data_IF_948733399791
#
_entry.id   IF_948733399791
#
_cell.length_a   1.000
_cell.length_b   1.000
_cell.length_c   1.000
_cell.angle_alpha   90.00
_cell.angle_beta   90.00
_cell.angle_gamma   90.00
#
_symmetry.space_group_name_H-M   'P 1'
#
loop_
_entity.id
_entity.type
_entity.pdbx_description
1 polymer ?
#
# COMPACT_ATOMS: atom_id res chain seq x y z
N UNK A 1 28.42 -20.73 -1.51
CA UNK A 1 29.04 -19.88 -2.11
C UNK A 1 28.50 -19.45 -3.16
N UNK A 2 27.78 -19.66 -4.14
CA UNK A 2 27.11 -18.98 -5.57
C UNK A 2 25.78 -18.20 -5.10
N UNK A 3 25.21 -18.67 -3.70
CA UNK A 3 23.79 -17.76 -3.35
C UNK A 3 24.56 -16.47 -2.56
N UNK A 4 25.36 -16.77 -1.67
CA UNK A 4 26.32 -15.33 -1.30
C UNK A 4 26.74 -14.36 -2.10
N UNK A 5 27.38 -14.53 -3.37
CA UNK A 5 27.84 -14.10 -4.25
C UNK A 5 26.83 -13.49 -5.50
N UNK A 6 25.64 -14.65 -5.26
CA UNK A 6 24.09 -13.99 -6.15
C UNK A 6 23.35 -12.68 -4.85
N UNK A 7 23.42 -12.51 -4.07
CA UNK A 7 23.05 -11.83 -3.18
C UNK A 7 23.49 -10.73 -3.00
N UNK A 8 24.70 -10.69 -2.96
CA UNK A 8 25.76 -9.62 -3.22
C UNK A 8 25.74 -8.57 -4.04
N UNK A 9 25.26 -9.12 -5.17
CA UNK A 9 25.24 -8.60 -6.36
C UNK A 9 23.67 -8.28 -6.66
N UNK A 10 22.50 -8.89 -6.10
CA UNK A 10 21.44 -8.07 -5.96
C UNK A 10 21.60 -6.83 -4.93
N UNK A 11 22.61 -6.64 -3.83
CA UNK A 11 22.31 -5.66 -2.87
C UNK A 11 23.04 -4.65 -3.76
N UNK A 12 23.98 -4.88 -4.69
CA UNK A 12 24.08 -3.66 -5.46
C UNK A 12 22.87 -2.63 -6.34
N UNK A 13 22.69 -4.21 -6.89
CA UNK A 13 21.23 -3.19 -8.00
C UNK A 13 20.30 -2.81 -7.24
N UNK A 14 20.15 -3.41 -5.67
CA UNK A 14 18.81 -2.61 -5.12
C UNK A 14 19.79 -0.73 -4.80
N UNK A 15 20.69 -1.12 -4.21
CA UNK A 15 21.53 0.14 -4.11
C UNK A 15 21.39 1.31 -5.07
N UNK A 16 21.53 0.73 -6.21
CA UNK A 16 21.78 1.59 -7.44
C UNK A 16 20.36 2.21 -7.72
N UNK A 17 19.39 1.14 -7.81
CA UNK A 17 17.93 1.91 -7.54
C UNK A 17 18.07 3.09 -6.73
N UNK A 18 18.02 2.97 -5.45
CA UNK A 18 18.03 3.66 -4.45
C UNK A 18 18.65 4.81 -4.42
N UNK A 19 20.29 4.85 -5.23
CA UNK A 19 20.76 6.19 -5.51
C UNK A 19 20.21 7.14 -6.37
N UNK A 20 19.32 6.14 -7.48
CA UNK A 20 19.01 6.70 -8.65
C UNK A 20 17.03 7.51 -8.46
N UNK A 21 16.98 7.06 -7.12
CA UNK A 21 15.39 7.34 -6.80
C UNK A 21 14.42 6.68 -7.52
N UNK A 22 14.61 5.59 -7.76
CA UNK A 22 13.92 4.34 -8.33
C UNK A 22 13.41 3.27 -7.84
N UNK A 23 14.10 3.50 -6.50
CA UNK A 23 13.31 2.46 -5.34
C UNK A 23 11.85 2.88 -4.95
N UNK A 24 11.50 1.40 -4.32
CA UNK A 24 9.90 1.42 -4.14
C UNK A 24 9.97 2.67 -2.65
N UNK A 25 9.35 3.21 -2.90
CA UNK A 25 9.10 4.43 -1.69
C UNK A 25 8.60 3.24 -0.62
N UNK A 26 8.39 4.04 0.78
CA UNK A 26 8.14 2.77 2.23
C UNK A 26 6.75 2.64 1.69
N UNK A 27 6.18 1.47 2.50
CA UNK A 27 5.05 1.28 2.07
C UNK A 27 3.95 1.66 2.76
N UNK A 28 2.65 2.09 2.41
CA UNK A 28 1.76 3.43 3.21
C UNK A 28 0.38 1.77 3.52
N UNK A 29 0.81 1.71 5.40
CA UNK A 29 -0.19 0.70 5.53
C UNK A 29 -1.56 1.25 5.62
N UNK A 30 -2.29 0.65 5.47
CA UNK A 30 -3.66 0.89 5.71
C UNK A 30 -4.51 0.34 6.82
N UNK A 31 -5.02 0.86 7.96
CA UNK A 31 -5.11 0.78 9.25
C UNK A 31 -6.51 0.73 9.70
N UNK A 32 -7.40 1.31 8.80
CA UNK A 32 -8.71 1.18 9.23
C UNK A 32 -9.28 1.61 7.92
N UNK A 33 -10.52 1.21 7.65
CA UNK A 33 -11.84 1.59 6.80
C UNK A 33 -12.90 2.73 7.46
N UNK A 34 -13.40 3.32 6.86
CA UNK A 34 -14.78 4.39 7.10
C UNK A 34 -15.22 3.59 6.21
N UNK A 35 -17.09 3.71 6.49
CA UNK A 35 -18.01 3.77 5.43
C UNK A 35 -18.14 5.00 4.87
N UNK A 36 -18.91 5.42 3.87
CA UNK A 36 -19.06 6.26 3.05
C UNK A 36 -20.30 7.18 4.33
N UNK A 37 -20.20 8.38 4.06
CA UNK A 37 -20.94 9.16 5.11
C UNK A 37 -21.00 10.52 4.30
N UNK A 38 -22.58 11.24 4.18
CA UNK A 38 -22.42 12.52 3.82
C UNK A 38 -22.02 12.90 2.32
N UNK A 39 -22.44 12.02 1.27
CA UNK A 39 -21.82 12.57 -0.22
C UNK A 39 -20.68 12.18 -0.29
N UNK A 40 -19.84 11.83 0.71
CA UNK A 40 -18.18 11.04 0.42
C UNK A 40 -18.11 9.69 0.57
N UNK A 41 -17.91 9.16 -0.62
CA UNK A 41 -17.64 7.90 -0.97
C UNK A 41 -16.43 7.36 0.34
N UNK A 42 -15.90 6.04 0.35
CA UNK A 42 -15.31 5.50 1.70
C UNK A 42 -13.77 5.95 1.72
N UNK A 43 -13.67 6.25 3.10
CA UNK A 43 -12.30 6.81 3.03
C UNK A 43 -11.85 5.47 4.22
N UNK A 44 -10.23 5.55 4.10
CA UNK A 44 -9.10 4.81 4.62
C UNK A 44 -7.95 5.38 5.50
N UNK A 45 -7.91 5.20 6.82
CA UNK A 45 -6.60 5.65 7.64
C UNK A 45 -5.08 5.28 7.42
N UNK A 46 -4.40 5.75 7.81
CA UNK A 46 -2.74 5.31 7.60
C UNK A 46 -2.28 5.28 8.55
N UNK A 47 -1.12 4.19 8.52
CA UNK A 47 -0.37 4.57 9.86
C UNK A 47 0.11 5.72 10.00
N UNK A 48 0.24 6.00 10.71
CA UNK A 48 1.11 7.36 11.18
C UNK A 48 0.61 8.48 10.75
N UNK A 49 -1.07 8.72 10.33
CA UNK A 49 -1.29 10.12 10.06
C UNK A 49 -2.97 9.94 10.90
N UNK A 50 -3.08 11.28 10.95
CA UNK A 50 -4.24 11.73 11.52
C UNK A 50 -5.65 11.92 10.57
N UNK A 51 -5.42 12.01 8.94
CA UNK A 51 -5.90 12.45 8.08
C UNK A 51 -6.45 11.41 7.73
N UNK A 52 -7.87 11.25 7.11
CA UNK A 52 -8.79 10.30 5.78
C UNK A 52 -8.01 10.45 4.33
N UNK A 53 -8.29 9.10 4.16
CA UNK A 53 -7.38 9.23 2.01
C UNK A 53 -8.65 8.26 1.64
N UNK A 54 -8.77 9.01 0.26
CA UNK A 54 -9.46 7.89 -0.85
C UNK A 54 -8.09 6.78 -0.97
N UNK A 55 -8.75 5.31 -1.52
CA UNK A 55 -7.81 4.55 -2.01
C UNK A 55 -8.32 4.46 -3.46
N UNK A 56 -6.92 4.80 -4.01
CA UNK A 56 -7.21 4.64 -5.48
C UNK A 56 -6.30 4.12 -5.79
N UNK A 57 -5.41 3.33 -5.18
CA UNK A 57 -4.78 2.23 -5.96
C UNK A 57 -5.07 1.30 -5.64
N UNK A 58 -6.37 0.70 -5.76
CA UNK A 58 -6.87 -0.41 -5.50
C UNK A 58 -8.30 -1.12 -6.36
N UNK A 59 -8.16 -2.06 -7.41
CA UNK A 59 -9.57 -2.61 -8.10
C UNK A 59 -10.43 -2.98 -7.39
N UNK A 60 -10.51 -2.89 -5.92
CA UNK A 60 -11.70 -2.44 -5.46
C UNK A 60 -12.76 -0.69 -5.72
N UNK A 61 -13.34 -0.75 -6.88
CA UNK A 61 -14.00 0.32 -7.01
C UNK A 61 -14.84 0.64 -6.44
N UNK A 62 -16.00 -0.32 -6.18
CA UNK A 62 -17.04 0.07 -5.02
C UNK A 62 -16.89 -0.46 -3.89
N UNK A 63 -15.84 -0.76 -3.42
CA UNK A 63 -15.02 -1.04 -2.01
C UNK A 63 -16.29 -2.30 -1.20
N UNK A 64 -16.56 -3.31 -2.66
CA UNK A 64 -18.46 -4.12 -2.20
C UNK A 64 -17.05 -5.19 -1.60
N UNK A 65 -16.01 -5.13 -1.55
CA UNK A 65 -15.54 -5.80 0.17
C UNK A 65 -15.20 -6.04 1.26
N UNK A 66 -16.13 -4.84 1.41
CA UNK A 66 -16.55 -4.44 3.05
C UNK A 66 -18.04 -4.55 2.90
N UNK A 67 -18.88 -5.17 2.05
CA UNK A 67 -20.50 -5.31 1.95
C UNK A 67 -20.60 -6.32 3.04
N UNK A 68 -21.41 -6.19 4.14
CA UNK A 68 -21.37 -7.35 5.06
C UNK A 68 -22.45 -8.66 4.38
N UNK A 69 -22.93 -8.25 3.34
CA UNK A 69 -24.15 -8.99 2.55
C UNK A 69 -22.50 -10.16 1.38
N UNK A 70 -22.07 -9.69 1.31
CA UNK A 70 -20.68 -10.02 0.94
C UNK A 70 -19.51 -10.51 1.86
N UNK A 71 -19.25 -10.98 2.97
CA UNK A 71 -18.33 -11.41 4.05
C UNK A 71 -19.02 -13.12 4.12
N UNK A 72 -19.30 -13.65 3.88
CA UNK A 72 -20.14 -15.31 3.71
C UNK A 72 -18.74 -16.33 3.77
#
# INVERSE_FOLDING_TARGET
>A
MSLARLSASLMEEVKALEQEGRAKAPERVVVGYVPPRDGLGPRYRLAGSDKLFLRMNSNSYLSLSHDPRLLE
#
